data_IF_394706703418
#
_entry.id   IF_394706703418
#
_cell.length_a   1.000
_cell.length_b   1.000
_cell.length_c   1.000
_cell.angle_alpha   90.00
_cell.angle_beta   90.00
_cell.angle_gamma   90.00
#
_symmetry.space_group_name_H-M   'P 1'
#
loop_
_entity.id
_entity.type
_entity.pdbx_description
1 polymer ?
#
# COMPACT_ATOMS: atom_id res chain seq x y z
N UNK A 1 -6.92 -57.35 -34.95
CA UNK A 1 -6.48 -56.30 -35.21
C UNK A 1 -7.60 -55.44 -34.37
N UNK A 2 -7.83 -55.11 -33.15
CA UNK A 2 -8.78 -54.60 -32.10
C UNK A 2 -8.74 -53.70 -31.01
N UNK A 3 -7.47 -52.94 -31.24
CA UNK A 3 -6.72 -52.13 -30.20
C UNK A 3 -6.53 -51.20 -29.74
N UNK A 4 -6.76 -50.48 -31.57
CA UNK A 4 -6.73 -49.17 -32.30
C UNK A 4 -7.64 -48.22 -31.24
N UNK A 5 -8.73 -48.27 -30.72
CA UNK A 5 -9.49 -47.16 -30.37
C UNK A 5 -9.24 -47.01 -28.56
N UNK A 6 -8.73 -48.11 -28.48
CA UNK A 6 -8.62 -47.79 -26.75
C UNK A 6 -7.31 -47.17 -26.04
N UNK A 7 -6.39 -47.23 -27.46
CA UNK A 7 -5.48 -46.12 -27.04
C UNK A 7 -5.64 -45.09 -27.57
N UNK A 8 -6.50 -44.93 -28.95
CA UNK A 8 -6.80 -43.34 -28.93
C UNK A 8 -7.65 -42.86 -27.35
N UNK A 9 -9.08 -43.38 -26.96
CA UNK A 9 -9.02 -42.72 -26.16
C UNK A 9 -8.48 -42.77 -24.66
N UNK A 10 -7.63 -43.29 -23.92
CA UNK A 10 -6.11 -43.12 -23.24
C UNK A 10 -5.84 -41.95 -23.90
N UNK A 11 -5.09 -41.54 -25.03
CA UNK A 11 -4.78 -40.49 -25.35
C UNK A 11 -5.35 -39.19 -24.96
N UNK A 12 -6.87 -38.99 -25.96
CA UNK A 12 -7.59 -37.95 -25.66
C UNK A 12 -7.90 -37.53 -24.08
N UNK A 13 -8.05 -38.32 -23.27
CA UNK A 13 -8.12 -38.51 -22.10
C UNK A 13 -6.90 -38.61 -20.89
N UNK A 14 -5.52 -38.51 -21.08
CA UNK A 14 -4.57 -37.71 -21.13
C UNK A 14 -4.32 -36.53 -21.36
N UNK A 15 -4.87 -36.07 -22.65
CA UNK A 15 -4.50 -34.48 -23.12
C UNK A 15 -5.64 -34.10 -22.27
N UNK A 16 -6.92 -33.90 -22.16
CA UNK A 16 -7.84 -33.44 -21.24
C UNK A 16 -7.50 -33.60 -19.68
N UNK A 17 -7.15 -34.84 -19.05
CA UNK A 17 -6.30 -34.61 -18.02
C UNK A 17 -5.22 -33.34 -17.49
N UNK A 18 -4.21 -33.16 -18.68
CA UNK A 18 -3.44 -32.06 -18.61
C UNK A 18 -3.70 -31.12 -18.86
N UNK A 19 -4.97 -30.82 -20.13
CA UNK A 19 -5.19 -29.20 -20.06
C UNK A 19 -6.04 -29.06 -18.98
N UNK A 20 -6.55 -29.70 -18.25
CA UNK A 20 -7.39 -29.67 -17.27
C UNK A 20 -6.35 -29.20 -15.94
N UNK A 21 -5.27 -29.94 -15.93
CA UNK A 21 -4.28 -29.61 -14.73
C UNK A 21 -3.53 -28.17 -14.90
N UNK A 22 -2.96 -28.07 -16.43
CA UNK A 22 -2.38 -26.66 -16.54
C UNK A 22 -3.37 -25.48 -16.44
N UNK A 23 -4.92 -26.25 -17.12
CA UNK A 23 -5.71 -24.70 -16.26
C UNK A 23 -5.99 -24.65 -14.80
N UNK A 24 -5.79 -25.82 -14.44
CA UNK A 24 -6.43 -25.83 -12.83
C UNK A 24 -5.14 -24.63 -12.43
N UNK A 25 -3.42 -24.82 -12.73
CA UNK A 25 -2.27 -24.16 -12.24
C UNK A 25 -2.65 -22.75 -12.51
N UNK A 26 -3.23 -22.52 -13.63
CA UNK A 26 -3.26 -20.94 -14.75
C UNK A 26 -4.24 -20.12 -14.10
N UNK A 27 -5.22 -21.10 -13.09
CA UNK A 27 -6.60 -20.36 -13.40
C UNK A 27 -6.53 -19.48 -11.87
N UNK A 28 -6.72 -18.46 -12.09
CA UNK A 28 -6.53 -17.84 -10.46
C UNK A 28 -7.28 -17.59 -9.62
N UNK A 29 -6.51 -18.17 -7.74
CA UNK A 29 -7.67 -18.37 -7.18
C UNK A 29 -8.79 -17.65 -6.94
N UNK A 30 -9.54 -17.96 -7.08
CA UNK A 30 -10.90 -16.52 -6.50
C UNK A 30 -10.85 -17.04 -4.71
N UNK A 31 -9.92 -15.52 -4.56
CA UNK A 31 -10.09 -15.54 -2.98
C UNK A 31 -11.15 -14.82 -2.77
N UNK A 32 -12.05 -15.32 -1.33
CA UNK A 32 -13.02 -15.06 -0.93
C UNK A 32 -12.70 -13.52 -0.35
N UNK A 33 -12.96 -12.23 -1.38
CA UNK A 33 -12.80 -10.99 -0.34
C UNK A 33 -14.16 -10.58 -0.28
N UNK A 34 -14.09 -9.99 0.85
CA UNK A 34 -15.14 -8.94 1.27
C UNK A 34 -14.91 -7.69 0.96
N UNK A 35 -16.30 -6.67 -0.18
CA UNK A 35 -16.29 -5.50 -0.09
C UNK A 35 -17.25 -4.49 0.06
N UNK A 36 -16.86 -3.78 0.93
CA UNK A 36 -17.98 -2.35 1.13
C UNK A 36 -17.72 -0.94 0.02
N UNK A 37 -18.87 -1.32 -0.57
CA UNK A 37 -19.25 0.52 -1.81
C UNK A 37 -18.89 1.37 -0.70
N UNK A 38 -18.64 2.37 -1.24
CA UNK A 38 -18.61 3.75 -0.91
C UNK A 38 -20.01 4.21 -1.15
N UNK A 39 -20.82 4.68 0.05
CA UNK A 39 -22.36 5.22 -0.20
C UNK A 39 -22.71 6.48 -0.98
N UNK A 40 -21.62 7.14 -1.62
CA UNK A 40 -21.37 8.24 -2.35
C UNK A 40 -20.96 7.81 -3.70
N UNK A 41 -21.14 7.69 -4.95
CA UNK A 41 -20.25 7.63 -6.16
C UNK A 41 -18.95 7.48 -6.62
N UNK A 42 -18.87 8.84 -6.06
CA UNK A 42 -18.34 10.52 -6.21
C UNK A 42 -16.58 10.22 -5.12
N UNK A 43 -17.64 8.99 -4.03
CA UNK A 43 -15.93 9.18 -3.18
C UNK A 43 -15.10 8.01 -3.90
N UNK A 44 -13.71 8.44 -3.80
CA UNK A 44 -12.70 7.65 -4.22
C UNK A 44 -11.51 7.04 -2.32
N UNK A 45 -11.57 6.00 -1.92
CA UNK A 45 -10.90 5.62 -1.06
C UNK A 45 -9.70 5.69 -1.70
N UNK A 46 -8.23 6.63 -1.21
CA UNK A 46 -7.03 6.48 -1.39
C UNK A 46 -6.25 5.75 -0.73
N UNK A 47 -6.09 5.60 0.80
CA UNK A 47 -5.60 4.47 1.68
C UNK A 47 -6.24 4.17 2.47
N UNK A 48 -5.70 3.14 3.19
CA UNK A 48 -6.35 2.10 4.06
C UNK A 48 -4.95 2.07 5.03
N UNK A 49 -5.28 1.73 6.57
CA UNK A 49 -4.90 1.94 8.05
C UNK A 49 -5.56 0.87 8.84
N UNK A 50 -5.51 -0.44 9.81
CA UNK A 50 -5.70 -0.84 10.29
C UNK A 50 -5.01 -0.76 11.73
N UNK A 51 -6.31 -0.29 12.41
CA UNK A 51 -5.67 0.06 13.70
C UNK A 51 -6.41 -1.27 14.84
N UNK A 52 -5.45 -1.42 16.19
CA UNK A 52 -4.89 -2.25 16.44
C UNK A 52 -6.15 -3.09 17.27
N UNK A 53 -7.90 -2.34 17.22
CA UNK A 53 -8.79 -2.69 17.72
C UNK A 53 -10.02 -3.05 16.60
N UNK A 54 -9.42 -3.70 15.51
CA UNK A 54 -10.04 -4.12 14.32
C UNK A 54 -10.55 -2.68 13.66
N UNK A 55 -10.60 -1.46 14.02
CA UNK A 55 -11.03 -0.43 13.16
C UNK A 55 -10.20 -0.40 11.98
N UNK A 56 -11.06 -0.24 10.70
CA UNK A 56 -9.91 -0.03 9.81
C UNK A 56 -9.89 1.43 8.75
N UNK A 57 -9.16 2.14 8.76
CA UNK A 57 -9.46 3.49 8.20
C UNK A 57 -8.81 3.77 7.02
N UNK A 58 -9.79 4.61 6.07
CA UNK A 58 -9.81 4.71 5.14
C UNK A 58 -9.71 6.75 4.54
N UNK A 59 -9.09 7.09 3.17
CA UNK A 59 -9.03 8.34 3.27
C UNK A 59 -9.73 8.52 1.96
N UNK A 60 -10.57 9.45 2.11
CA UNK A 60 -11.53 9.37 0.83
C UNK A 60 -11.47 10.67 0.24
N UNK A 61 -10.64 10.59 -1.38
CA UNK A 61 -10.60 12.23 -2.26
C UNK A 61 -11.79 12.43 -2.88
N UNK A 62 -11.58 13.82 -3.00
CA UNK A 62 -13.12 14.67 -3.24
C UNK A 62 -14.38 14.44 -1.78
N UNK A 63 -14.56 13.57 -0.80
CA UNK A 63 -14.86 13.44 0.29
C UNK A 63 -14.75 14.79 0.76
N UNK A 64 -16.11 14.78 1.71
CA UNK A 64 -15.82 15.56 3.27
C UNK A 64 -15.58 14.61 4.61
N UNK A 65 -14.75 14.75 4.93
CA UNK A 65 -14.38 13.47 5.52
C UNK A 65 -13.56 12.45 5.58
N UNK A 66 -13.21 11.68 6.44
CA UNK A 66 -12.15 10.75 6.66
C UNK A 66 -13.34 8.79 7.22
N UNK A 67 -12.98 8.16 6.18
CA UNK A 67 -13.90 6.78 6.36
C UNK A 67 -13.70 5.68 7.32
N UNK A 68 -13.88 4.93 8.46
CA UNK A 68 -14.00 3.84 8.73
C UNK A 68 -14.59 2.63 8.29
N UNK A 69 -14.42 1.70 8.36
CA UNK A 69 -14.63 0.09 8.57
C UNK A 69 -15.19 -0.09 10.10
N UNK A 70 -15.77 -0.47 10.94
CA UNK A 70 -15.71 -1.03 12.46
C UNK A 70 -17.40 -2.06 12.46
N UNK A 71 -17.07 -3.53 13.23
CA UNK A 71 -18.34 -4.04 13.02
C UNK A 71 -18.37 -4.44 11.79
N UNK A 72 -17.92 -4.61 10.45
CA UNK A 72 -18.16 -4.81 9.09
C UNK A 72 -19.31 -3.47 8.29
N UNK A 73 -18.90 -2.60 9.32
CA UNK A 73 -20.00 -1.36 8.55
C UNK A 73 -19.11 -0.16 8.71
N UNK A 74 -19.31 0.88 7.22
CA UNK A 74 -18.87 1.64 6.77
C UNK A 74 -19.57 2.84 7.60
N UNK A 75 -18.55 3.92 8.15
CA UNK A 75 -18.98 4.82 8.91
C UNK A 75 -18.07 6.51 7.94
N UNK A 76 -18.25 7.20 8.78
CA UNK A 76 -17.75 8.43 8.37
C UNK A 76 -17.08 9.72 9.62
N UNK A 77 -16.18 9.89 9.33
CA UNK A 77 -15.72 10.89 10.42
C UNK A 77 -15.77 12.04 9.69
N UNK A 78 -16.95 12.91 9.79
CA UNK A 78 -16.75 14.60 8.81
C UNK A 78 -15.98 15.36 9.18
N UNK A 79 -15.51 15.94 8.30
CA UNK A 79 -14.72 17.45 8.43
C UNK A 79 -14.85 18.06 7.26
N UNK A 80 -14.45 19.46 7.54
CA UNK A 80 -15.21 20.79 7.02
C UNK A 80 -14.04 20.88 6.25
N UNK A 81 -14.58 21.12 5.05
CA UNK A 81 -14.30 21.00 3.45
C UNK A 81 -13.93 19.99 2.96
N UNK A 82 -13.25 19.74 1.29
CA UNK A 82 -13.45 18.43 0.72
C UNK A 82 -11.68 18.40 0.64
N UNK A 83 -11.46 16.90 0.78
CA UNK A 83 -10.45 16.61 0.26
C UNK A 83 -9.90 16.86 -0.59
N UNK A 84 -8.62 16.72 -1.13
CA UNK A 84 -7.80 16.42 -2.16
C UNK A 84 -6.64 16.01 -1.99
N UNK A 85 -6.01 14.48 -2.67
CA UNK A 85 -5.06 14.38 -2.65
C UNK A 85 -4.75 13.23 -1.06
N UNK A 86 -5.39 12.79 -0.33
CA UNK A 86 -5.31 12.76 0.52
C UNK A 86 -4.69 11.33 0.75
N UNK A 87 -3.71 11.02 0.73
CA UNK A 87 -2.72 9.35 0.26
C UNK A 87 -2.03 9.02 1.61
N UNK A 88 -1.64 10.11 2.15
CA UNK A 88 -1.32 9.80 3.35
C UNK A 88 -2.11 9.35 4.39
N UNK A 89 -1.92 8.07 5.14
CA UNK A 89 -2.73 7.68 6.13
C UNK A 89 -1.77 6.60 7.45
N UNK A 90 -2.16 6.74 8.81
CA UNK A 90 -1.19 5.65 9.51
C UNK A 90 -2.37 5.76 10.63
N UNK A 91 -2.26 4.68 11.92
CA UNK A 91 -2.92 4.78 13.03
C UNK A 91 -2.21 4.72 14.19
N UNK A 92 -2.42 5.39 15.07
CA UNK A 92 -1.66 5.60 16.43
C UNK A 92 -2.00 4.56 17.41
N UNK A 93 -1.57 4.18 18.34
CA UNK A 93 -1.78 3.46 19.48
C UNK A 93 -2.57 2.76 20.04
N UNK A 94 -3.79 4.17 20.07
CA UNK A 94 -4.93 4.38 20.40
C UNK A 94 -6.00 4.14 19.43
N UNK A 95 -5.51 3.91 18.39
CA UNK A 95 -6.77 3.64 17.60
C UNK A 95 -6.88 4.30 16.51
N UNK A 96 -6.54 6.11 16.87
CA UNK A 96 -6.47 7.23 15.95
C UNK A 96 -5.88 7.44 14.91
N UNK A 97 -6.68 7.53 13.31
CA UNK A 97 -6.02 7.99 12.53
C UNK A 97 -5.55 9.26 12.17
N UNK A 98 -4.46 9.15 11.37
CA UNK A 98 -3.43 10.13 11.41
C UNK A 98 -3.34 10.31 10.03
N UNK A 99 -3.64 11.65 9.06
CA UNK A 99 -3.90 11.79 7.77
C UNK A 99 -3.20 12.73 7.32
N UNK A 100 -2.84 13.14 6.00
CA UNK A 100 -2.27 13.92 5.13
C UNK A 100 -3.61 14.87 4.40
N UNK A 101 -3.83 16.25 4.52
CA UNK A 101 -4.36 16.73 4.41
C UNK A 101 -3.95 18.06 3.51
N UNK A 102 -3.81 18.09 2.22
CA UNK A 102 -2.89 18.64 1.30
C UNK A 102 -4.34 20.00 1.35
N UNK A 103 -5.59 20.24 1.33
CA UNK A 103 -6.47 21.02 1.55
C UNK A 103 -6.40 22.51 2.63
N UNK A 104 -5.45 21.67 3.80
CA UNK A 104 -6.05 22.43 4.85
C UNK A 104 -4.53 23.00 5.25
N UNK A 105 -3.21 21.74 4.29
CA UNK A 105 -2.24 22.02 4.20
C UNK A 105 -1.75 21.67 5.65
N UNK A 106 -1.89 20.35 5.81
CA UNK A 106 -1.73 19.90 7.20
C UNK A 106 -1.80 18.30 7.75
N UNK A 107 -1.30 17.60 8.52
CA UNK A 107 -1.46 16.58 8.80
C UNK A 107 -2.78 16.20 9.92
N UNK A 108 -3.56 15.75 9.91
CA UNK A 108 -5.05 16.10 10.55
C UNK A 108 -4.47 14.21 11.52
N UNK A 109 -5.55 14.25 12.67
CA UNK A 109 -5.42 13.52 13.76
C UNK A 109 -6.95 13.64 14.01
N UNK A 110 -7.56 12.13 13.66
CA UNK A 110 -9.32 11.87 13.90
C UNK A 110 -9.28 10.59 14.77
N UNK A 111 -9.95 10.75 15.72
CA UNK A 111 -10.65 9.68 16.16
C UNK A 111 -12.04 9.12 16.06
N UNK A 112 -12.08 7.53 16.35
CA UNK A 112 -13.26 6.96 15.99
C UNK A 112 -14.60 7.86 17.04
N UNK A 113 -14.47 8.39 17.56
CA UNK A 113 -15.47 9.19 18.23
C UNK A 113 -15.35 10.92 17.56
N UNK A 114 -15.37 11.05 16.39
CA UNK A 114 -15.50 12.44 15.34
C UNK A 114 -14.84 13.45 16.22
N UNK A 115 -13.64 13.28 17.20
CA UNK A 115 -12.78 14.45 17.10
C UNK A 115 -11.62 14.79 16.30
N UNK A 116 -11.51 15.75 15.92
CA UNK A 116 -10.16 16.39 14.56
C UNK A 116 -9.55 16.96 15.48
N UNK A 117 -8.20 17.05 15.11
CA UNK A 117 -6.75 17.68 15.44
C UNK A 117 -6.28 17.91 14.63
N UNK A 118 -6.09 18.92 14.02
CA UNK A 118 -5.47 19.84 12.89
C UNK A 118 -3.57 19.96 12.90
N UNK A 119 -3.10 19.68 12.75
CA UNK A 119 -1.72 20.22 12.79
C UNK A 119 -0.70 20.94 11.57
N UNK A 120 -1.24 22.70 11.50
CA UNK A 120 -0.41 23.17 10.08
C UNK A 120 0.99 22.68 9.94
N UNK A 121 1.04 22.98 8.58
CA UNK A 121 2.47 22.64 8.32
C UNK A 121 3.27 24.24 8.10
N UNK A 122 2.69 25.31 8.46
CA UNK A 122 3.13 26.73 8.23
C UNK A 122 3.64 26.72 7.33
N UNK A 123 3.49 26.21 5.49
CA UNK A 123 4.06 26.71 4.56
C UNK A 123 2.98 27.14 3.29
N UNK A 124 2.72 27.94 2.63
CA UNK A 124 1.89 28.20 1.64
C UNK A 124 1.38 26.84 0.46
N UNK A 125 2.03 26.04 0.74
CA UNK A 125 1.26 24.73 -0.69
C UNK A 125 2.30 23.75 0.40
N UNK A 126 1.30 22.66 0.03
CA UNK A 126 2.04 21.43 0.38
C UNK A 126 1.47 20.44 -0.81
N UNK A 127 2.47 19.88 -1.10
CA UNK A 127 1.90 18.28 -1.96
C UNK A 127 2.49 17.39 -0.38
N UNK A 128 1.70 16.67 -0.57
CA UNK A 128 1.51 15.60 0.68
C UNK A 128 1.94 14.24 0.15
N UNK A 129 2.96 13.27 0.44
CA UNK A 129 2.86 11.96 0.11
C UNK A 129 2.23 10.95 1.41
N UNK A 130 2.87 9.58 1.32
CA UNK A 130 2.45 8.73 2.36
C UNK A 130 2.74 9.26 3.80
N UNK A 131 2.38 9.30 4.55
CA UNK A 131 2.01 8.81 5.77
C UNK A 131 2.78 7.87 6.62
N UNK A 132 3.15 7.70 7.83
CA UNK A 132 3.30 6.57 8.78
C UNK A 132 3.52 6.96 10.16
N UNK A 133 3.01 5.53 11.23
CA UNK A 133 3.07 6.36 12.45
C UNK A 133 3.59 5.28 12.79
N UNK A 134 5.02 6.11 13.68
CA UNK A 134 6.47 5.11 14.72
C UNK A 134 5.57 4.52 15.65
N UNK A 135 6.19 4.01 16.10
CA UNK A 135 6.03 3.24 17.72
C UNK A 135 6.36 4.07 18.69
N UNK A 136 6.71 4.78 18.58
CA UNK A 136 6.73 5.95 19.63
C UNK A 136 5.66 7.49 19.57
N UNK A 137 5.43 6.85 18.29
CA UNK A 137 3.75 7.61 18.39
C UNK A 137 4.10 8.80 17.57
N UNK A 138 5.12 9.26 16.69
CA UNK A 138 5.87 10.39 16.12
C UNK A 138 5.34 9.83 14.48
N UNK A 139 4.77 10.81 13.95
CA UNK A 139 4.32 10.87 12.84
C UNK A 139 5.16 11.32 11.49
N UNK A 140 5.59 9.99 10.56
CA UNK A 140 6.14 10.61 9.90
C UNK A 140 5.46 11.09 8.20
N UNK A 141 6.06 11.80 6.97
CA UNK A 141 5.11 12.36 6.35
C UNK A 141 6.31 12.31 5.33
N UNK A 142 6.17 12.56 4.03
CA UNK A 142 6.59 13.24 2.73
C UNK A 142 6.07 14.62 2.58
N UNK A 143 6.86 15.21 2.39
CA UNK A 143 6.12 16.79 1.60
C UNK A 143 7.02 17.21 0.73
N UNK A 144 6.66 16.59 -0.46
CA UNK A 144 7.46 17.03 -1.71
C UNK A 144 7.44 18.39 -2.05
N UNK A 145 6.59 18.98 -2.15
CA UNK A 145 7.12 20.58 -2.51
C UNK A 145 8.19 21.75 -1.30
N UNK A 146 8.29 20.53 -0.23
CA UNK A 146 9.21 21.06 0.51
C UNK A 146 11.06 20.20 0.68
N UNK A 147 10.75 19.06 -0.51
CA UNK A 147 11.98 18.28 -0.58
C UNK A 147 12.28 17.32 1.00
N UNK A 148 11.34 16.91 1.73
CA UNK A 148 11.90 16.55 2.83
C UNK A 148 10.64 15.86 3.19
N UNK A 149 11.18 14.66 4.13
CA UNK A 149 10.64 13.81 5.14
C UNK A 149 10.67 14.82 6.71
N UNK A 150 9.15 14.64 6.63
CA UNK A 150 8.87 15.67 7.95
C UNK A 150 8.16 14.63 8.83
N UNK A 151 8.78 14.75 10.31
CA UNK A 151 8.64 14.34 11.46
C UNK A 151 7.47 15.40 12.43
N UNK A 152 6.32 14.71 12.84
CA UNK A 152 5.81 15.47 13.99
C UNK A 152 5.36 14.44 14.69
N UNK A 153 5.80 15.12 16.01
CA UNK A 153 5.61 14.42 17.63
C UNK A 153 5.94 15.62 18.07
N UNK A 154 4.60 15.60 19.53
CA UNK A 154 4.20 16.48 20.26
C UNK A 154 3.99 17.84 20.00
N UNK A 155 3.40 17.92 18.44
CA UNK A 155 3.01 19.39 18.19
C UNK A 155 3.84 19.80 17.52
N UNK A 156 5.42 19.46 17.82
CA UNK A 156 6.45 19.91 17.42
C UNK A 156 6.98 19.17 15.43
N UNK A 157 7.24 20.27 14.37
CA UNK A 157 7.11 19.39 12.92
C UNK A 157 8.98 19.73 12.93
N UNK A 158 9.61 18.67 12.55
CA UNK A 158 11.08 18.68 12.79
C UNK A 158 11.13 18.12 10.92
N UNK A 159 11.60 18.99 9.91
CA UNK A 159 11.97 18.56 8.77
C UNK A 159 13.27 18.24 9.16
N UNK A 160 13.63 17.29 7.66
CA UNK A 160 15.22 15.93 7.40
C UNK A 160 14.97 16.57 5.65
N UNK A 161 15.35 17.70 5.48
CA UNK A 161 16.02 18.37 4.23
C UNK A 161 16.37 17.59 2.98
N UNK A 162 16.11 17.28 1.68
CA UNK A 162 16.55 16.35 1.05
C UNK A 162 17.54 17.21 0.03
N UNK A 163 18.87 16.75 0.27
CA UNK A 163 20.17 17.64 -0.62
C UNK A 163 19.91 17.75 -2.11
N UNK A 164 18.31 17.47 -2.71
CA UNK A 164 18.60 16.80 -4.19
C UNK A 164 17.37 17.61 -4.26
N UNK A 165 17.27 18.63 -5.06
CA UNK A 165 15.86 19.28 -6.08
C UNK A 165 15.03 18.76 -6.97
N UNK A 166 15.74 17.20 -6.99
CA UNK A 166 14.99 16.27 -7.84
C UNK A 166 14.12 15.53 -7.03
N UNK A 167 14.21 15.61 -5.54
CA UNK A 167 13.97 14.57 -4.37
C UNK A 167 12.70 13.51 -4.45
N UNK A 168 11.20 14.75 -4.63
CA UNK A 168 10.31 14.06 -4.57
C UNK A 168 9.34 13.16 -3.78
N UNK A 169 10.03 13.11 -2.28
CA UNK A 169 9.63 12.19 -1.24
C UNK A 169 8.45 11.78 -1.43
N UNK A 170 7.46 10.61 -1.62
CA UNK A 170 6.05 10.00 -1.63
C UNK A 170 5.97 9.33 -0.72
N UNK A 171 6.71 8.02 -0.59
CA UNK A 171 6.29 6.79 0.01
C UNK A 171 7.13 6.97 1.48
N UNK A 172 6.59 6.23 2.77
CA UNK A 172 7.07 6.54 3.90
C UNK A 172 6.66 5.23 4.51
N UNK A 173 7.83 4.78 5.07
CA UNK A 173 7.72 3.86 6.48
C UNK A 173 8.42 3.64 7.56
N UNK A 174 8.13 3.09 8.65
CA UNK A 174 9.09 3.16 9.67
C UNK A 174 8.95 1.62 9.91
N UNK A 175 10.45 1.48 10.02
CA UNK A 175 10.43 -0.36 10.75
C UNK A 175 10.18 0.20 12.52
N UNK A 176 10.47 -1.90 12.86
CA UNK A 176 10.06 -1.67 14.20
C UNK A 176 11.48 -1.11 15.52
N UNK A 177 12.78 -1.05 14.52
CA UNK A 177 13.78 -0.54 15.28
C UNK A 177 13.76 1.08 15.16
N UNK A 178 13.09 2.05 14.84
CA UNK A 178 12.63 3.40 14.02
C UNK A 178 13.29 4.22 13.35
N UNK A 179 13.90 3.18 12.19
CA UNK A 179 14.75 3.45 11.23
C UNK A 179 12.82 4.14 10.52
N UNK A 180 13.63 4.99 9.52
CA UNK A 180 12.69 5.72 8.56
C UNK A 180 13.06 5.69 7.43
N UNK A 181 12.20 4.52 6.19
CA UNK A 181 12.56 4.83 4.80
C UNK A 181 11.68 5.60 3.84
N UNK A 182 11.77 5.81 2.98
CA UNK A 182 11.10 6.99 2.62
C UNK A 182 11.47 6.94 0.88
N UNK A 183 10.45 6.42 -0.04
CA UNK A 183 10.68 6.57 -1.72
C UNK A 183 11.02 8.16 -2.38
N UNK A 184 12.07 7.98 -2.95
CA UNK A 184 12.27 9.64 -3.50
C UNK A 184 12.03 9.20 -5.13
N UNK A 185 10.65 9.23 -5.47
CA UNK A 185 10.36 9.13 -6.45
C UNK A 185 10.73 9.60 -8.29
N UNK A 186 11.19 11.24 -8.27
CA UNK A 186 11.56 11.86 -9.02
C UNK A 186 13.13 11.74 -8.97
N UNK A 187 13.67 11.55 -8.34
CA UNK A 187 14.85 11.05 -7.84
C UNK A 187 15.51 9.73 -8.08
N UNK A 188 14.51 8.64 -8.26
CA UNK A 188 14.29 7.32 -8.62
C UNK A 188 15.72 6.52 -7.09
N UNK A 189 15.57 7.16 -5.92
CA UNK A 189 16.06 6.53 -4.79
C UNK A 189 15.09 5.95 -3.82
N UNK A 190 15.93 4.97 -3.34
CA UNK A 190 15.61 5.12 -2.07
C UNK A 190 16.41 5.63 -0.29
N UNK A 191 15.39 6.39 0.04
CA UNK A 191 16.22 7.13 1.32
C UNK A 191 15.98 6.13 2.71
N UNK A 192 17.22 6.37 3.79
CA UNK A 192 17.07 5.89 4.92
C UNK A 192 17.09 6.95 5.66
N UNK A 193 16.68 7.14 7.16
CA UNK A 193 16.78 7.89 7.90
C UNK A 193 17.03 7.14 9.42
N UNK A 194 18.42 7.05 9.93
CA UNK A 194 18.73 5.85 10.68
C UNK A 194 17.97 6.80 11.95
N UNK A 195 17.73 6.12 13.29
CA UNK A 195 16.80 6.37 14.48
C UNK A 195 17.58 7.74 15.66
N UNK A 196 18.99 8.34 14.51
CA UNK A 196 19.94 8.73 15.24
C UNK A 196 19.88 10.15 14.14
N UNK A 197 19.21 10.27 13.34
CA UNK A 197 18.76 11.15 11.91
C UNK A 197 19.81 11.32 10.92
N UNK A 198 20.57 9.99 11.23
CA UNK A 198 21.19 10.37 9.45
C UNK A 198 20.89 9.64 8.43
N UNK A 199 20.83 10.20 7.47
CA UNK A 199 20.09 10.46 6.36
C UNK A 199 21.31 9.14 4.95
N UNK A 200 21.18 8.81 4.37
CA UNK A 200 21.88 7.84 3.46
C UNK A 200 20.92 7.27 2.49
N UNK A 201 21.01 7.89 1.17
CA UNK A 201 20.10 7.61 0.28
C UNK A 201 21.09 6.61 -0.74
N UNK A 202 20.05 5.72 -1.83
CA UNK A 202 20.40 4.49 -2.30
C UNK A 202 19.89 4.66 -3.73
N UNK A 203 20.78 4.45 -4.85
CA UNK A 203 20.05 4.93 -6.01
C UNK A 203 19.47 2.85 -6.27
N UNK A 204 18.31 3.30 -7.20
CA UNK A 204 17.52 2.30 -7.73
C UNK A 204 18.43 1.60 -8.82
N UNK A 205 18.44 0.27 -8.89
CA UNK A 205 18.92 -0.56 -10.15
C UNK A 205 18.89 0.14 -11.55
N UNK A 206 17.68 0.04 -11.96
CA UNK A 206 16.95 -0.01 -13.07
C UNK A 206 17.37 1.77 -12.96
N UNK A 207 17.16 2.36 -14.41
CA UNK A 207 16.53 3.72 -14.35
C UNK A 207 15.28 4.03 -14.45
N UNK A 208 14.70 5.54 -14.22
CA UNK A 208 13.24 5.55 -14.28
C UNK A 208 12.39 4.53 -13.82
N UNK A 209 12.79 3.84 -12.67
CA UNK A 209 11.69 3.11 -11.90
C UNK A 209 10.57 3.42 -11.10
N UNK A 210 10.54 4.95 -10.84
CA UNK A 210 9.86 5.66 -9.96
C UNK A 210 9.08 5.11 -8.89
N UNK A 211 9.70 5.29 -7.72
CA UNK A 211 9.96 4.02 -6.50
C UNK A 211 8.36 4.97 -5.55
N UNK A 212 6.97 4.64 -5.87
CA UNK A 212 5.89 4.80 -4.84
C UNK A 212 5.99 4.51 -3.60
N UNK A 213 5.40 3.64 -3.56
CA UNK A 213 5.32 3.03 -1.72
C UNK A 213 6.36 1.98 -1.43
N UNK A 214 6.67 1.61 0.09
CA UNK A 214 7.24 1.63 0.67
C UNK A 214 6.91 0.69 1.83
N UNK A 215 7.34 -0.24 2.46
CA UNK A 215 6.98 -1.08 3.83
C UNK A 215 8.19 -1.73 4.47
N UNK A 216 8.67 -1.58 5.41
CA UNK A 216 9.07 -2.28 6.41
C UNK A 216 9.41 -4.00 6.21
N UNK A 217 10.56 -4.59 6.29
CA UNK A 217 10.04 -5.72 6.54
C UNK A 217 10.50 -6.30 7.61
N UNK A 218 9.91 -7.13 8.44
CA UNK A 218 10.13 -7.25 10.03
C UNK A 218 10.68 -8.69 9.77
N UNK A 219 11.55 -9.05 8.92
CA UNK A 219 12.68 -10.38 8.84
C UNK A 219 14.10 -8.95 8.54
N UNK A 220 14.21 -7.37 8.30
CA UNK A 220 14.96 -6.77 8.11
C UNK A 220 14.60 -5.98 6.73
N UNK A 221 15.44 -4.29 6.61
CA UNK A 221 15.05 -4.23 5.44
C UNK A 221 13.37 -3.48 4.82
N UNK A 222 13.12 -3.18 3.94
CA UNK A 222 12.28 -2.99 3.06
C UNK A 222 11.93 -3.44 1.60
N UNK A 223 10.37 -3.51 1.46
CA UNK A 223 9.70 -3.57 0.43
C UNK A 223 9.06 -2.25 -0.25
N UNK A 224 9.67 -1.88 -1.69
CA UNK A 224 9.10 -1.10 -2.61
C UNK A 224 8.57 -1.45 -3.91
N UNK A 225 7.58 -0.34 -4.30
CA UNK A 225 6.89 -0.25 -5.63
C UNK A 225 7.52 0.62 -6.26
N UNK A 226 8.34 -0.09 -7.53
CA UNK A 226 8.62 0.84 -8.95
C UNK A 226 7.84 0.57 -9.81
N UNK A 227 7.21 1.89 -9.95
CA UNK A 227 5.76 1.74 -10.28
C UNK A 227 5.74 1.87 -12.06
N UNK A 228 6.90 2.81 -12.67
CA UNK A 228 7.29 3.04 -14.27
C UNK A 228 8.46 1.39 -14.52
N UNK A 229 8.84 1.03 -13.40
CA UNK A 229 9.71 -0.02 -13.53
C UNK A 229 8.78 -1.62 -13.99
N UNK A 230 7.60 -1.11 -13.72
CA UNK A 230 6.51 -2.55 -13.15
C UNK A 230 7.51 -3.67 -12.04
N UNK A 231 7.96 -3.36 -11.03
CA UNK A 231 8.56 -4.40 -10.18
C UNK A 231 7.96 -4.02 -9.11
N UNK A 232 8.41 -4.87 -8.00
CA UNK A 232 8.50 -4.86 -6.67
C UNK A 232 9.85 -5.35 -6.41
N UNK A 233 10.79 -4.25 -5.34
CA UNK A 233 11.68 -4.53 -5.20
C UNK A 233 12.03 -4.90 -3.55
N UNK A 234 13.07 -5.66 -2.80
CA UNK A 234 13.29 -5.90 -1.58
C UNK A 234 14.82 -5.22 -1.46
N UNK A 235 14.94 -4.38 -0.70
CA UNK A 235 16.21 -3.91 -0.32
C UNK A 235 16.76 -4.16 1.17
N UNK A 236 17.55 -5.19 1.51
CA UNK A 236 18.35 -5.67 2.73
C UNK A 236 19.92 -5.08 2.13
N UNK A 237 20.71 -5.31 3.55
CA UNK A 237 21.67 -5.28 3.32
C UNK A 237 22.82 -4.63 2.21
N UNK A 238 22.17 -3.48 1.87
CA UNK A 238 22.65 -2.28 0.89
C UNK A 238 22.42 -2.99 -0.63
N UNK A 239 21.63 -3.97 -0.59
CA UNK A 239 21.28 -4.38 -2.13
C UNK A 239 20.34 -4.53 -2.33
N UNK A 240 19.89 -4.24 -3.95
CA UNK A 240 18.40 -4.17 -4.20
C UNK A 240 18.25 -6.06 -4.99
N UNK A 241 17.05 -6.49 -4.57
CA UNK A 241 16.51 -7.55 -5.26
C UNK A 241 15.08 -7.04 -6.04
N UNK A 242 15.22 -7.24 -7.51
CA UNK A 242 14.30 -6.90 -8.26
C UNK A 242 13.02 -7.77 -8.37
N UNK A 243 11.69 -8.16 -8.30
CA UNK A 243 10.85 -9.33 -9.20
C UNK A 243 10.00 -8.09 -10.17
N UNK A 244 9.93 -8.78 -11.57
CA UNK A 244 9.21 -7.86 -12.55
C UNK A 244 8.30 -8.55 -12.41
N UNK A 245 6.91 -7.89 -12.55
CA UNK A 245 6.01 -8.12 -13.04
C UNK A 245 5.28 -9.01 -14.35
N UNK A 246 4.76 -9.82 -14.32
CA UNK A 246 4.37 -10.52 -15.57
C UNK A 246 4.00 -9.89 -16.50
N UNK A 247 3.75 -10.18 -17.53
CA UNK A 247 2.87 -9.82 -19.05
C UNK A 247 2.08 -9.69 -18.63
N UNK A 248 0.96 -8.59 -19.02
CA UNK A 248 -0.62 -8.02 -18.50
C UNK A 248 -0.79 -7.65 -17.35
N UNK A 249 0.28 -7.98 -16.69
CA UNK A 249 0.11 -7.51 -15.19
C UNK A 249 0.95 -5.89 -15.06
N UNK A 250 0.13 -5.10 -14.71
CA UNK A 250 0.79 -3.49 -14.73
C UNK A 250 0.57 -2.39 -13.68
N UNK A 251 1.41 -1.76 -13.88
CA UNK A 251 0.96 -0.51 -12.74
C UNK A 251 0.84 -1.25 -11.18
N UNK A 252 1.92 -1.57 -10.87
CA UNK A 252 2.22 -2.59 -9.06
C UNK A 252 2.23 -1.01 -7.95
N UNK A 253 0.66 -0.84 -6.89
CA UNK A 253 0.76 -0.05 -6.92
C UNK A 253 0.73 -0.33 -5.20
N UNK A 254 0.34 0.57 -3.77
CA UNK A 254 0.45 0.48 -2.39
C UNK A 254 0.96 -1.17 -1.64
N UNK A 255 2.02 -1.27 -1.24
CA UNK A 255 2.46 -2.66 -1.04
C UNK A 255 2.35 -2.56 0.49
N UNK A 256 2.31 -3.61 1.25
CA UNK A 256 2.30 -4.76 2.64
C UNK A 256 2.75 -5.86 2.52
N UNK A 257 3.50 -5.88 4.23
CA UNK A 257 4.06 -7.05 4.09
C UNK A 257 3.29 -7.62 5.43
N UNK A 258 2.54 -8.92 5.25
CA UNK A 258 2.19 -9.57 6.14
C UNK A 258 3.01 -10.04 7.41
N UNK A 259 2.24 -10.86 8.40
CA UNK A 259 3.04 -11.06 9.84
C UNK A 259 3.82 -12.21 8.83
N UNK A 260 3.42 -13.62 8.65
CA UNK A 260 4.45 -14.39 7.61
C UNK A 260 5.12 -14.52 6.51
N UNK A 261 5.41 -13.23 6.67
CA UNK A 261 6.83 -12.61 5.54
C UNK A 261 5.66 -12.67 4.37
N UNK A 262 4.72 -12.86 3.97
CA UNK A 262 4.14 -12.81 2.35
C UNK A 262 4.20 -11.39 1.92
N UNK A 263 4.48 -10.68 0.98
CA UNK A 263 4.62 -9.17 0.60
C UNK A 263 2.94 -8.88 -0.53
N UNK A 264 2.13 -8.40 -0.15
CA UNK A 264 1.63 -8.14 -0.79
C UNK A 264 1.41 -6.78 -1.46
N UNK A 265 0.86 -6.56 -2.77
CA UNK A 265 0.86 -5.49 -3.67
C UNK A 265 -0.49 -5.14 -4.34
N UNK A 266 -0.60 -4.03 -4.62
CA UNK A 266 -1.88 -3.69 -5.77
C UNK A 266 -1.57 -3.92 -7.12
N UNK A 267 -2.26 -4.15 -8.15
CA UNK A 267 -2.11 -4.06 -9.50
C UNK A 267 -3.37 -3.16 -10.51
N UNK A 268 -3.05 -1.72 -10.72
CA UNK A 268 -3.89 -1.03 -11.22
C UNK A 268 -4.65 -1.18 -12.50
N UNK A 269 -3.90 -2.23 -13.13
CA UNK A 269 -4.09 -2.76 -13.98
C UNK A 269 -3.93 -4.20 -14.40
N UNK A 270 -5.21 -4.58 -13.86
CA UNK A 270 -5.36 -6.33 -14.15
C UNK A 270 -6.27 -6.58 -12.89
N UNK A 271 -7.13 -5.95 -12.32
CA UNK A 271 -8.18 -6.72 -11.74
C UNK A 271 -7.74 -7.01 -9.99
N UNK A 272 -6.57 -6.90 -9.72
CA UNK A 272 -6.39 -7.70 -8.33
C UNK A 272 -5.07 -7.48 -7.40
N UNK A 273 -4.64 -8.27 -6.81
CA UNK A 273 -3.61 -8.32 -5.77
C UNK A 273 -2.42 -9.12 -6.27
N UNK A 274 -1.28 -8.64 -6.32
CA UNK A 274 -0.29 -9.85 -5.89
C UNK A 274 0.15 -10.25 -5.10
N UNK A 275 0.91 -11.16 -4.74
CA UNK A 275 1.43 -11.62 -3.66
C UNK A 275 2.79 -12.66 -3.86
N UNK A 276 3.78 -12.04 -3.33
CA UNK A 276 5.50 -12.58 -3.22
C UNK A 276 5.39 -13.19 -2.19
N UNK A 277 5.68 -14.59 -2.01
CA UNK A 277 5.79 -15.65 -0.79
C UNK A 277 7.00 -16.66 -1.41
N UNK A 278 8.58 -17.14 -0.53
CA UNK A 278 9.52 -17.24 -1.12
C UNK A 278 9.38 -17.37 -2.37
N UNK A 279 9.85 -16.34 -2.87
CA UNK A 279 10.38 -15.95 -4.15
C UNK A 279 9.42 -16.43 -5.47
N UNK A 280 8.18 -16.81 -4.93
CA UNK A 280 7.05 -16.99 -5.95
C UNK A 280 5.93 -16.27 -5.72
N UNK A 281 5.55 -15.27 -7.49
CA UNK A 281 4.65 -14.66 -7.95
C UNK A 281 3.50 -15.23 -7.80
N UNK A 282 2.61 -14.54 -7.40
CA UNK A 282 1.04 -14.93 -7.38
C UNK A 282 0.28 -13.78 -7.76
N UNK A 283 -1.02 -14.50 -8.33
CA UNK A 283 -2.36 -13.47 -8.69
C UNK A 283 -2.78 -13.72 -7.90
N UNK A 284 -3.82 -12.71 -7.42
CA UNK A 284 -5.03 -12.69 -6.42
C UNK A 284 -6.47 -12.16 -7.47
N UNK A 285 -7.39 -12.36 -7.92
CA UNK A 285 -8.10 -11.86 -8.66
C UNK A 285 -9.41 -11.18 -7.60
N UNK A 286 -9.65 -10.20 -7.95
CA UNK A 286 -10.64 -9.68 -6.70
C UNK A 286 -12.01 -9.84 -8.00
N UNK A 287 -13.42 -9.77 -6.84
CA UNK A 287 -14.72 -10.33 -7.27
C UNK A 287 -15.14 -8.94 -8.16
N UNK A 288 -14.41 -8.07 -8.92
CA UNK A 288 -14.52 -7.41 -9.55
C UNK A 288 -13.68 -7.23 -10.33
N UNK A 289 -13.83 -7.36 -12.16
CA UNK A 289 -13.04 -6.79 -13.11
C UNK A 289 -11.92 -5.55 -12.88
N UNK A 290 -12.98 -4.74 -13.01
CA UNK A 290 -12.12 -3.28 -13.00
C UNK A 290 -11.79 -3.58 -11.72
N UNK A 291 -11.11 -3.94 -10.55
CA UNK A 291 -10.80 -3.32 -9.26
C UNK A 291 -9.36 -2.88 -10.03
N UNK A 292 -9.18 -1.77 -8.81
CA UNK A 292 -8.10 -1.02 -8.96
C UNK A 292 -7.87 -0.63 -7.74
N UNK A 293 -7.12 -1.74 -6.90
CA UNK A 293 -6.38 -1.49 -5.43
C UNK A 293 -5.79 -0.49 -5.67
N UNK A 294 -5.33 0.47 -5.00
CA UNK A 294 -4.50 1.48 -4.87
C UNK A 294 -3.34 1.22 -3.51
N UNK A 295 -3.81 1.14 -2.47
CA UNK A 295 -3.02 0.81 -1.54
C UNK A 295 -3.65 -0.50 -0.79
N UNK A 296 -2.66 -0.78 0.35
CA UNK A 296 -2.95 -2.21 1.34
C UNK A 296 -2.39 -1.96 2.79
N UNK A 297 -3.44 -2.75 3.25
CA UNK A 297 -2.88 -2.58 4.54
C UNK A 297 -3.24 -3.82 5.07
N UNK A 298 -2.39 -4.01 6.22
CA UNK A 298 -2.38 -5.64 7.39
C UNK A 298 -2.84 -5.15 8.59
N UNK A 299 -4.15 -5.74 9.03
CA UNK A 299 -4.91 -6.19 10.40
C UNK A 299 -4.24 -6.27 11.20
N UNK A 300 -4.08 -7.23 12.68
CA UNK A 300 -3.59 -7.61 13.43
C UNK A 300 -4.03 -9.48 13.44
N UNK A 301 -5.06 -9.22 13.07
CA UNK A 301 -5.36 -11.08 12.47
C UNK A 301 -4.88 -11.37 11.42
N UNK A 302 -4.23 -10.26 10.61
CA UNK A 302 -3.64 -11.15 9.15
C UNK A 302 -4.49 -10.56 7.96
N UNK A 303 -5.41 -10.09 8.15
CA UNK A 303 -6.38 -10.08 6.84
C UNK A 303 -5.50 -8.42 5.70
N UNK A 304 -5.81 -9.11 4.60
CA UNK A 304 -5.25 -7.83 4.06
C UNK A 304 -6.68 -6.91 3.30
N UNK A 305 -6.16 -5.31 3.51
CA UNK A 305 -7.60 -4.98 3.47
C UNK A 305 -6.67 -3.74 2.35
N UNK A 306 -7.55 -3.33 1.57
CA UNK A 306 -7.06 -2.61 0.19
C UNK A 306 -8.32 -1.06 0.24
N UNK A 307 -7.86 -0.21 -0.19
CA UNK A 307 -9.06 0.69 -1.05
C UNK A 307 -8.69 0.81 -2.50
N UNK A 308 -9.51 0.64 -3.13
CA UNK A 308 -9.97 0.66 -4.70
C UNK A 308 -10.39 1.99 -4.87
N UNK A 309 -9.89 2.61 -5.68
CA UNK A 309 -10.27 3.90 -6.49
C UNK A 309 -10.97 3.59 -7.64
N UNK A 310 -11.86 2.69 -7.60
CA UNK A 310 -13.07 1.94 -8.19
C UNK A 310 -14.81 2.64 -7.09
N UNK A 311 -13.74 3.13 -6.15
CA UNK A 311 -15.20 3.54 -5.01
C UNK A 311 -15.57 2.15 -3.69
N UNK A 312 -14.74 1.36 -3.70
CA UNK A 312 -14.60 0.18 -2.71
C UNK A 312 -13.29 0.37 -1.66
N UNK A 313 -13.53 -0.39 -0.40
CA UNK A 313 -12.59 -0.47 0.54
C UNK A 313 -12.79 -1.96 0.82
N UNK A 314 -11.61 -2.96 0.24
CA UNK A 314 -12.39 -4.52 0.19
C UNK A 314 -10.92 -5.15 1.20
N UNK A 315 -11.50 -6.90 1.83
CA UNK A 315 -10.65 -6.90 2.67
C UNK A 315 -10.76 -8.87 2.60
N UNK A 316 -9.31 -9.12 2.13
CA UNK A 316 -9.37 -10.82 1.77
C UNK A 316 -8.57 -11.29 3.33
N UNK A 317 -9.78 -12.16 3.80
CA UNK A 317 -9.51 -12.98 4.85
C UNK A 317 -8.32 -14.02 4.83
N UNK A 318 -7.20 -13.88 6.26
CA UNK A 318 -6.38 -14.14 6.52
C UNK A 318 -6.87 -15.97 6.52
N UNK A 319 -7.72 -16.42 6.71
CA UNK A 319 -8.03 -18.06 6.65
C UNK A 319 -8.45 -18.40 5.19
N UNK A 320 -8.27 -17.74 4.23
CA UNK A 320 -8.46 -17.51 2.65
C UNK A 320 -7.29 -17.63 1.62
N UNK A 321 -6.17 -17.38 2.45
CA UNK A 321 -4.68 -16.93 1.88
C UNK A 321 -4.12 -18.46 1.51
#
# INVERSE_FOLDING_TARGET
MKTRPVLYLALVLAIIAAGAFLAWKIWPRSVRAVEYPMAVATDIPTAVAAAPDGTVWFTIDFGEGIGLVRDGRVQRVPKKGRNVEPIGLGVDANGAAWFTDPSAIAVVRATAAGELQSFPLGTPIARLGRLAVAPDGAVWFAESTAYSITRLKDGVLQRHDIQSLRGGPYGVAVAGDGTVWATLQSANQLMRISPSGEMTQYDLPAPVSSPTDVAADPKGGVWLIEFRGNKIAHFADGKFVEYPLPEGKAAPSGIAVAPDGTVWFGILRGGGLGRLRDGRMEFVALPRENARPYTLAVDAKGNIWYADIGGFVGMIPAATR
#
